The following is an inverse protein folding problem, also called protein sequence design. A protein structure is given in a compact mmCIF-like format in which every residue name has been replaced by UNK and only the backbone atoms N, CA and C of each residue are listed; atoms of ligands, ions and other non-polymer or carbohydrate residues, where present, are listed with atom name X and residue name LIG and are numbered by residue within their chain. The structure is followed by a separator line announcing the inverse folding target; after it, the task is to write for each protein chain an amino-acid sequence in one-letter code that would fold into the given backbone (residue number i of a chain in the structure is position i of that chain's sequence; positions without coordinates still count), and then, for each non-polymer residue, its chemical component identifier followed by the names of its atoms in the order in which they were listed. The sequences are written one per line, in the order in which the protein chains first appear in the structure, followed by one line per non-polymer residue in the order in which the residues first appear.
data_IF_704383212195
#
_entry.id   IF_704383212195
#
_cell.length_a   1.000
_cell.length_b   1.000
_cell.length_c   1.000
_cell.angle_alpha   90.00
_cell.angle_beta   90.00
_cell.angle_gamma   90.00
#
_symmetry.space_group_name_H-M   'P 1'
#
loop_
_entity.id
_entity.type
_entity.pdbx_description
1 polymer ?
#
# COMPACT_ATOMS: atom_id res chain seq x y z
N UNK A 1 8.27 14.44 -6.09
CA UNK A 1 8.45 14.19 -5.16
C UNK A 1 6.84 14.10 -4.71
N UNK A 2 6.10 12.97 -3.92
CA UNK A 2 4.65 13.12 -3.70
C UNK A 2 4.17 13.90 -2.16
N UNK A 3 5.11 13.68 -1.32
CA UNK A 3 5.58 13.68 -0.04
C UNK A 3 5.16 12.16 0.78
N UNK A 4 4.78 12.59 1.94
CA UNK A 4 4.18 12.00 3.07
C UNK A 4 2.48 11.53 3.06
N UNK A 5 1.71 10.12 3.05
CA UNK A 5 0.81 9.94 3.66
C UNK A 5 0.31 10.78 4.75
N UNK A 6 -0.69 11.38 4.66
CA UNK A 6 -1.71 12.06 5.77
C UNK A 6 -2.06 10.99 6.90
N UNK A 7 -1.76 11.54 7.68
CA UNK A 7 -1.92 9.92 8.93
C UNK A 7 -2.50 10.78 9.96
N UNK A 8 -3.75 11.58 10.14
CA UNK A 8 -4.16 12.78 11.16
C UNK A 8 -4.64 11.57 12.28
N UNK A 9 -4.48 10.56 12.23
CA UNK A 9 -5.16 9.19 13.45
C UNK A 9 -4.01 8.41 14.01
N UNK A 10 -2.67 9.32 14.00
CA UNK A 10 -1.79 8.27 13.98
C UNK A 10 -1.95 6.83 15.18
N UNK A 11 -2.90 7.14 16.12
CA UNK A 11 -2.85 6.33 17.17
C UNK A 11 -4.23 5.16 16.68
N UNK A 12 -4.67 5.21 15.78
CA UNK A 12 -5.62 4.47 15.41
C UNK A 12 -4.97 3.85 14.24
N UNK A 13 -4.91 2.46 14.00
CA UNK A 13 -4.57 1.14 12.97
C UNK A 13 -5.11 1.03 11.85
N UNK A 14 -6.66 1.04 11.81
CA UNK A 14 -7.50 0.74 11.14
C UNK A 14 -7.67 1.86 10.19
N UNK A 15 -7.49 3.56 10.70
CA UNK A 15 -7.69 4.67 10.19
C UNK A 15 -6.47 4.76 9.48
N UNK A 16 -5.41 4.56 10.00
CA UNK A 16 -3.63 4.67 8.93
C UNK A 16 -3.68 3.52 7.96
N UNK A 17 -4.18 2.85 7.78
CA UNK A 17 -4.69 1.60 6.50
C UNK A 17 -5.69 1.90 5.76
N UNK A 18 -6.54 2.60 6.06
CA UNK A 18 -7.27 3.38 5.34
C UNK A 18 -6.94 4.06 4.90
N UNK A 19 -6.36 5.40 5.09
CA UNK A 19 -5.72 6.32 4.76
C UNK A 19 -4.58 6.32 3.48
N UNK A 20 -3.72 5.38 4.11
CA UNK A 20 -2.60 4.20 3.11
C UNK A 20 -3.45 4.02 1.92
N UNK A 21 -4.03 3.03 2.19
CA UNK A 21 -4.87 2.48 0.80
C UNK A 21 -5.56 3.27 -0.14
N UNK A 22 -6.12 4.50 0.61
CA UNK A 22 -6.76 5.63 -0.23
C UNK A 22 -6.16 6.40 -1.04
N UNK A 23 -5.16 6.91 -0.72
CA UNK A 23 -3.78 7.87 -0.88
C UNK A 23 -3.09 6.58 -2.30
N UNK A 24 -2.77 5.52 -1.92
CA UNK A 24 -1.95 4.27 -2.75
C UNK A 24 -3.40 4.43 -3.75
N UNK A 25 -4.18 4.41 -4.02
CA UNK A 25 -5.66 4.39 -4.85
C UNK A 25 -5.43 5.60 -5.99
N UNK A 26 -5.30 6.27 -5.26
CA UNK A 26 -5.30 7.59 -6.37
C UNK A 26 -3.97 7.68 -7.45
N UNK A 27 -2.85 7.08 -6.58
CA UNK A 27 -1.42 7.38 -7.29
C UNK A 27 -1.48 5.78 -8.20
N UNK A 28 -2.50 4.87 -8.02
CA UNK A 28 -2.65 4.07 -9.26
C UNK A 28 -3.78 4.12 -9.69
N UNK A 29 -4.23 4.82 -9.97
CA UNK A 29 -5.48 5.79 -11.13
C UNK A 29 -4.70 6.15 -12.02
N UNK A 30 -4.15 7.34 -11.35
CA UNK A 30 -2.66 8.15 -12.15
C UNK A 30 -2.09 7.84 -12.58
N UNK A 31 -2.21 5.97 -12.66
CA UNK A 31 -1.51 4.71 -13.74
C UNK A 31 0.59 5.07 -13.14
N UNK A 32 0.84 5.76 -12.17
CA UNK A 32 1.94 5.75 -11.09
C UNK A 32 2.70 4.68 -10.64
N UNK A 33 4.14 4.75 -10.51
CA UNK A 33 4.05 3.06 -10.17
C UNK A 33 5.56 3.60 -8.89
N UNK A 34 5.00 3.90 -7.76
CA UNK A 34 4.85 4.55 -6.39
C UNK A 34 6.45 3.56 -5.82
N UNK A 35 7.62 4.73 -5.74
CA UNK A 35 8.59 3.99 -4.58
C UNK A 35 7.67 4.50 -3.38
N UNK A 36 8.27 3.69 -2.46
CA UNK A 36 7.52 4.36 -0.96
C UNK A 36 8.77 3.86 -0.38
N UNK A 37 9.00 5.11 1.14
CA UNK A 37 9.85 4.84 2.10
C UNK A 37 9.48 5.00 3.09
N UNK A 38 9.09 3.52 3.95
CA UNK A 38 8.06 3.46 5.01
C UNK A 38 8.65 3.74 6.28
N UNK A 39 7.65 2.63 7.18
CA UNK A 39 7.70 2.81 8.47
C UNK A 39 7.88 1.37 8.64
N UNK A 40 7.25 0.30 9.47
CA UNK A 40 7.50 -0.93 9.44
C UNK A 40 6.73 -1.33 8.57
N UNK A 41 6.55 -2.80 8.90
CA UNK A 41 5.90 -3.69 7.38
C UNK A 41 4.11 -3.70 7.61
N UNK A 42 3.80 -2.86 8.44
CA UNK A 42 2.38 -2.87 8.65
C UNK A 42 1.76 -2.35 7.02
N UNK A 43 2.98 -1.07 6.74
CA UNK A 43 1.93 -0.35 5.83
C UNK A 43 1.76 -1.63 4.25
N UNK A 44 2.72 -2.24 3.82
CA UNK A 44 2.55 -3.11 3.17
C UNK A 44 1.26 -3.47 2.57
N UNK A 45 0.14 -4.02 3.49
CA UNK A 45 -1.12 -4.58 3.18
C UNK A 45 -2.41 -3.07 2.83
N UNK A 46 -1.98 -1.97 2.95
CA UNK A 46 -2.45 -1.20 2.42
C UNK A 46 -2.31 -0.65 1.55
N UNK A 47 -0.98 -0.50 1.31
CA UNK A 47 -0.56 -0.50 -0.35
C UNK A 47 -0.83 -1.22 -1.17
N UNK A 48 -0.96 -2.51 -1.01
CA UNK A 48 -1.41 -3.34 -1.85
C UNK A 48 -2.66 -3.55 -2.08
N UNK A 49 -3.44 -2.80 -1.49
CA UNK A 49 -5.03 -2.85 -1.57
C UNK A 49 -4.96 -2.09 -2.20
N UNK A 50 -4.30 -0.44 -2.03
CA UNK A 50 -4.69 0.32 -3.01
C UNK A 50 -4.28 0.24 -4.59
N UNK A 51 -3.08 -0.66 -5.28
CA UNK A 51 -2.44 -0.66 -5.99
C UNK A 51 -2.91 -2.01 -6.97
N UNK A 52 -3.75 -2.68 -6.52
CA UNK A 52 -3.51 -4.40 -7.37
C UNK A 52 -4.88 -5.00 -6.43
N UNK A 53 -5.13 -5.96 -7.49
CA UNK A 53 -6.44 -6.57 -7.61
C UNK A 53 -7.48 -6.13 -8.37
N UNK A 54 -8.84 -6.69 -8.03
CA UNK A 54 -10.06 -6.21 -9.28
C UNK A 54 -9.72 -4.69 -9.00
N UNK A 55 -10.15 -3.93 -10.25
CA UNK A 55 -10.21 -2.54 -10.59
C UNK A 55 -8.99 -2.15 -10.83
N UNK A 56 -7.86 -2.43 -9.98
CA UNK A 56 -6.69 -1.72 -9.71
C UNK A 56 -6.24 -1.27 -11.00
N UNK A 57 -5.91 -0.33 -11.79
CA UNK A 57 -5.30 0.14 -13.31
C UNK A 57 -3.93 -0.16 -13.13
N UNK A 58 -3.25 -0.25 -12.22
CA UNK A 58 -1.58 -0.58 -12.39
C UNK A 58 -1.54 -2.10 -12.76
N UNK A 59 -2.34 -3.10 -12.19
CA UNK A 59 -1.60 -4.49 -12.40
C UNK A 59 -3.10 -5.02 -13.61
N UNK A 60 -4.27 -4.09 -13.80
CA UNK A 60 -5.18 -4.32 -15.19
C UNK A 60 -6.39 -5.27 -14.18
N UNK A 61 -6.38 -4.98 -13.22
CA UNK A 61 -7.33 -5.95 -12.32
C UNK A 61 -6.68 -7.51 -12.23
N UNK A 62 -5.65 -7.61 -11.99
CA UNK A 62 -4.74 -8.72 -11.52
C UNK A 62 -4.25 -8.91 -10.28
N UNK A 63 -3.49 -10.10 -9.95
CA UNK A 63 -3.05 -9.80 -8.75
C UNK A 63 -1.57 -9.64 -8.73
N UNK A 64 -1.37 -9.06 -7.86
CA UNK A 64 0.01 -8.70 -7.59
C UNK A 64 1.06 -9.81 -7.34
N UNK A 65 2.03 -9.96 -7.90
CA UNK A 65 3.52 -10.63 -7.50
C UNK A 65 4.23 -10.26 -6.61
N UNK A 66 4.71 -10.87 -5.38
CA UNK A 66 5.49 -10.42 -4.53
C UNK A 66 7.25 -10.83 -4.62
N UNK A 67 7.93 -10.05 -4.63
CA UNK A 67 9.84 -10.31 -4.26
C UNK A 67 10.07 -9.80 -3.13
N UNK A 68 10.04 -10.62 -1.90
CA UNK A 68 9.97 -9.94 -0.80
C UNK A 68 11.13 -10.27 -0.14
N UNK A 69 11.74 -9.54 0.18
CA UNK A 69 13.28 -9.52 0.83
C UNK A 69 13.21 -9.52 2.73
N UNK A 70 13.03 -10.24 3.32
CA UNK A 70 12.99 -10.15 4.66
C UNK A 70 13.73 -11.34 5.59
N UNK A 71 14.34 -10.53 6.65
CA UNK A 71 14.43 -11.93 7.55
C UNK A 71 13.19 -12.50 7.88
N UNK A 72 12.53 -12.40 8.52
CA UNK A 72 10.91 -12.45 8.82
C UNK A 72 9.76 -13.04 7.91
N UNK A 73 9.21 -13.90 8.12
CA UNK A 73 8.08 -14.48 6.58
C UNK A 73 6.71 -13.28 6.85
N UNK A 74 6.20 -12.59 7.54
CA UNK A 74 5.39 -11.66 8.22
C UNK A 74 4.03 -12.61 7.50
N UNK A 75 3.67 -13.94 7.79
CA UNK A 75 3.09 -14.59 7.86
C UNK A 75 1.95 -15.46 8.68
N UNK A 76 2.06 -14.76 10.01
CA UNK A 76 1.48 -15.81 11.43
C UNK A 76 0.43 -15.78 11.17
N UNK A 77 -0.20 -16.94 11.33
CA UNK A 77 -1.58 -17.48 11.28
C UNK A 77 -2.51 -17.48 12.91
#
# INVERSE_FOLDING_TARGET
DLGDVPLPRANDNEACIEAITDFYREVGEAGCRPVSIGGDHSITGGILQGIAGEGARLTGGEKACLLHFDAHTDAYH
#
